data_IF_018035549048
#
_entry.id   IF_018035549048
#
_cell.length_a   1.000
_cell.length_b   1.000
_cell.length_c   1.000
_cell.angle_alpha   90.00
_cell.angle_beta   90.00
_cell.angle_gamma   90.00
#
_symmetry.space_group_name_H-M   'P 1'
#
loop_
_entity.id
_entity.type
_entity.pdbx_description
1 polymer ?
#
# COMPACT_ATOMS: atom_id res chain seq x y z
N UNK A 1 41.63 5.16 35.14
CA UNK A 1 40.65 5.91 33.83
C UNK A 1 39.58 4.96 33.72
N UNK A 2 38.47 4.93 33.76
CA UNK A 2 37.31 3.62 33.58
C UNK A 2 36.98 3.58 31.93
N UNK A 3 37.19 2.92 31.65
CA UNK A 3 36.84 1.81 30.39
C UNK A 3 35.77 1.83 29.67
N UNK A 4 34.35 2.56 30.51
CA UNK A 4 32.97 1.84 30.26
C UNK A 4 32.68 3.03 29.23
N UNK A 5 31.53 2.26 28.17
CA UNK A 5 30.98 3.23 27.16
C UNK A 5 29.39 3.08 27.43
N UNK A 6 28.96 4.05 26.95
CA UNK A 6 27.23 3.81 27.12
C UNK A 6 26.50 2.99 26.40
N UNK A 7 25.99 1.63 26.93
CA UNK A 7 25.13 0.59 26.32
C UNK A 7 24.20 1.09 25.09
N UNK A 8 24.46 2.34 24.68
CA UNK A 8 23.23 3.13 23.80
C UNK A 8 24.11 3.16 22.51
N UNK A 9 23.77 2.66 21.30
CA UNK A 9 24.50 2.36 19.61
C UNK A 9 25.24 4.02 19.41
N UNK A 10 26.35 4.64 19.12
CA UNK A 10 26.74 5.70 18.67
C UNK A 10 26.71 6.80 20.59
N UNK A 11 26.42 6.12 21.55
CA UNK A 11 27.02 6.99 22.49
C UNK A 11 28.59 6.75 22.96
N UNK A 12 29.10 8.56 23.18
CA UNK A 12 30.27 7.79 23.34
C UNK A 12 30.48 8.72 24.93
N UNK A 13 29.37 9.41 25.91
CA UNK A 13 29.57 9.59 27.00
C UNK A 13 30.49 8.73 28.25
N UNK A 14 30.82 9.13 28.69
CA UNK A 14 31.77 9.00 30.17
C UNK A 14 31.03 8.37 31.18
N UNK A 15 30.41 9.17 31.31
CA UNK A 15 29.55 9.71 32.22
C UNK A 15 28.42 8.36 33.61
N UNK A 16 29.33 7.46 34.21
CA UNK A 16 27.92 6.19 34.39
C UNK A 16 28.12 6.05 35.79
N UNK A 17 27.08 6.50 36.34
CA UNK A 17 26.71 6.19 37.99
C UNK A 17 26.92 4.42 38.75
N UNK A 18 25.74 3.58 37.45
CA UNK A 18 25.79 2.69 38.37
C UNK A 18 25.23 2.03 36.83
N UNK A 19 24.31 2.03 35.76
CA UNK A 19 23.39 1.42 35.19
C UNK A 19 24.24 1.06 33.92
N UNK A 20 25.22 1.42 33.20
CA UNK A 20 25.90 1.30 32.05
C UNK A 20 25.25 1.74 30.87
N UNK A 21 24.41 3.47 31.34
CA UNK A 21 23.68 4.18 30.61
C UNK A 21 23.90 5.51 31.03
N UNK A 22 24.34 6.92 29.84
CA UNK A 22 24.69 7.56 30.59
C UNK A 22 23.36 8.31 30.93
N UNK A 23 23.43 9.97 31.55
CA UNK A 23 22.03 10.12 31.90
C UNK A 23 21.38 10.42 31.00
N UNK A 24 21.60 10.73 29.67
CA UNK A 24 20.90 11.19 28.80
C UNK A 24 19.82 10.24 28.32
N UNK A 25 20.43 8.69 28.82
CA UNK A 25 19.81 7.71 28.35
C UNK A 25 19.65 6.45 29.81
N UNK A 26 19.31 7.51 30.96
CA UNK A 26 18.64 6.82 31.98
C UNK A 26 17.25 6.93 32.15
N UNK A 27 17.07 6.11 31.46
CA UNK A 27 15.81 6.29 30.99
C UNK A 27 14.27 5.46 29.49
N UNK A 28 15.92 5.27 28.97
CA UNK A 28 15.03 4.90 27.60
C UNK A 28 15.17 3.32 27.58
N UNK A 29 14.29 3.28 27.35
CA UNK A 29 13.04 1.95 27.06
C UNK A 29 13.54 2.20 25.64
N UNK A 30 14.10 0.84 25.13
CA UNK A 30 14.13 0.67 23.28
C UNK A 30 12.78 0.78 22.79
N UNK A 31 12.37 2.17 22.88
CA UNK A 31 11.28 1.98 21.83
C UNK A 31 11.98 2.10 20.28
N UNK A 32 11.69 0.65 20.22
CA UNK A 32 11.75 -0.01 18.56
C UNK A 32 11.52 1.22 17.25
N UNK A 33 12.21 2.39 17.31
CA UNK A 33 12.01 3.48 16.55
C UNK A 33 13.36 2.61 15.61
N UNK A 34 12.99 1.77 14.62
CA UNK A 34 13.32 1.56 13.25
C UNK A 34 13.32 3.07 12.68
N UNK A 35 14.26 4.22 12.96
CA UNK A 35 15.10 4.96 12.33
C UNK A 35 16.38 4.70 11.81
N UNK A 36 15.79 4.07 10.65
CA UNK A 36 17.14 3.86 9.51
C UNK A 36 17.47 5.16 9.09
N UNK A 37 18.28 5.96 9.50
CA UNK A 37 18.98 7.32 9.28
C UNK A 37 20.08 6.60 7.76
N UNK A 38 19.85 7.20 6.42
CA UNK A 38 20.91 6.13 5.53
C UNK A 38 20.74 7.97 4.86
N UNK A 39 21.96 7.94 4.50
CA UNK A 39 22.36 9.35 3.58
C UNK A 39 21.33 9.07 2.35
N UNK A 40 21.88 10.16 1.20
CA UNK A 40 20.74 9.86 -0.44
C UNK A 40 21.97 9.48 -1.30
N UNK A 41 21.55 8.02 -1.60
CA UNK A 41 22.25 7.27 -2.37
C UNK A 41 21.23 6.63 -3.33
N UNK A 42 21.28 6.66 -4.59
CA UNK A 42 20.22 6.32 -5.72
C UNK A 42 19.82 4.97 -5.54
N UNK A 43 18.46 4.41 -5.85
CA UNK A 43 18.17 2.85 -5.87
C UNK A 43 18.00 1.99 -4.61
N UNK A 44 16.62 2.83 -3.92
CA UNK A 44 16.50 1.81 -2.58
C UNK A 44 14.65 1.96 -2.82
N UNK A 45 13.97 1.96 -3.61
CA UNK A 45 12.69 2.71 -3.25
C UNK A 45 12.34 1.19 -2.28
N UNK A 46 12.15 1.64 -1.05
CA UNK A 46 11.29 0.85 0.00
C UNK A 46 10.23 0.33 -0.85
N UNK A 47 9.78 -1.20 -0.55
CA UNK A 47 8.28 -1.24 -0.95
C UNK A 47 7.41 -1.40 0.00
N UNK A 48 6.76 -0.10 0.18
CA UNK A 48 5.77 -0.18 1.23
C UNK A 48 4.80 0.52 -0.14
N UNK A 49 4.01 -0.31 -0.55
CA UNK A 49 3.51 -0.31 -1.96
C UNK A 49 2.46 1.05 -1.38
N UNK A 50 2.47 2.05 -2.41
CA UNK A 50 1.59 3.23 -1.63
C UNK A 50 -0.25 2.36 -1.76
N UNK A 51 -0.34 2.51 0.07
CA UNK A 51 -1.48 2.08 -0.08
C UNK A 51 -2.93 2.29 -1.19
N UNK A 52 -2.85 3.20 -1.97
CA UNK A 52 -3.59 3.54 -3.08
C UNK A 52 -3.47 3.36 -4.21
N UNK A 53 -2.38 2.28 -4.25
CA UNK A 53 -1.72 2.04 -5.61
C UNK A 53 -2.59 0.72 -6.24
N UNK A 54 -3.09 -0.21 -5.26
CA UNK A 54 -4.16 -0.95 -5.21
C UNK A 54 -5.50 -0.53 -6.03
N UNK A 55 -6.36 0.83 -5.41
CA UNK A 55 -7.27 1.10 -5.56
C UNK A 55 -7.20 1.82 -6.73
N UNK A 56 -6.23 2.24 -7.24
CA UNK A 56 -5.44 3.55 -8.54
C UNK A 56 -5.95 2.08 -9.80
N UNK A 57 -4.89 0.76 -9.18
CA UNK A 57 -5.14 -0.45 -10.34
C UNK A 57 -6.52 -0.84 -10.36
N UNK A 58 -7.82 -1.28 -9.50
CA UNK A 58 -9.10 -1.40 -9.63
C UNK A 58 -9.87 -0.79 -10.59
N UNK A 59 -9.06 1.03 -10.41
CA UNK A 59 -10.04 1.89 -11.26
C UNK A 59 -9.62 2.04 -13.02
N UNK A 60 -8.27 1.67 -12.95
CA UNK A 60 -7.44 1.06 -14.53
C UNK A 60 -8.11 0.47 -15.23
N UNK A 61 -8.69 -0.88 -14.42
CA UNK A 61 -8.83 -1.87 -14.82
C UNK A 61 -10.14 -2.09 -16.03
N UNK A 62 -11.23 -1.12 -15.84
CA UNK A 62 -12.42 -0.86 -16.68
C UNK A 62 -12.22 -0.44 -17.97
N UNK A 63 -11.33 1.08 -17.92
CA UNK A 63 -10.73 1.55 -18.92
C UNK A 63 -9.58 0.59 -19.91
N UNK A 64 -8.73 -0.50 -19.14
CA UNK A 64 -7.92 -1.08 -19.75
C UNK A 64 -9.04 -2.32 -20.75
N UNK A 65 -9.60 -2.95 -19.83
CA UNK A 65 -10.61 -3.83 -20.57
C UNK A 65 -11.14 -3.24 -21.92
N UNK A 66 -11.97 -2.01 -21.65
CA UNK A 66 -12.19 -1.11 -23.22
C UNK A 66 -11.53 -0.71 -23.69
N UNK A 67 -10.09 -0.57 -23.51
CA UNK A 67 -9.19 -0.57 -24.71
C UNK A 67 -9.10 -1.64 -25.54
N UNK A 68 -8.94 -2.78 -24.53
CA UNK A 68 -8.21 -3.88 -24.90
C UNK A 68 -9.51 -5.07 -26.05
N UNK A 69 -11.06 -4.53 -26.00
CA UNK A 69 -12.15 -4.63 -26.92
C UNK A 69 -12.23 -4.05 -28.36
N UNK A 70 -11.63 -2.29 -27.90
CA UNK A 70 -11.36 -1.59 -29.18
C UNK A 70 -9.96 -2.18 -29.74
N UNK A 71 -8.90 -2.47 -29.28
CA UNK A 71 -7.51 -3.39 -30.24
C UNK A 71 -8.16 -4.53 -30.61
N UNK A 72 -9.13 -5.69 -30.33
CA UNK A 72 -9.47 -6.58 -30.92
C UNK A 72 -10.85 -6.71 -31.75
N UNK A 73 -11.52 -4.86 -31.67
CA UNK A 73 -12.46 -4.65 -32.77
C UNK A 73 -11.89 -4.39 -34.22
N UNK A 74 -9.96 -4.40 -34.32
CA UNK A 74 -9.39 -4.07 -35.71
C UNK A 74 -8.73 -5.40 -35.79
N UNK A 75 -9.24 -6.27 -35.35
CA UNK A 75 -9.15 -7.38 -35.57
C UNK A 75 -9.85 -8.60 -36.95
N UNK A 76 -9.33 -9.45 -37.21
CA UNK A 76 -10.23 -10.69 -38.44
C UNK A 76 -11.08 -11.79 -37.30
N UNK A 77 -10.41 -11.82 -36.17
CA UNK A 77 -11.29 -12.60 -35.23
C UNK A 77 -13.05 -12.39 -34.44
N UNK A 78 -13.99 -12.54 -35.25
CA UNK A 78 -15.15 -11.89 -34.93
C UNK A 78 -15.81 -12.29 -33.41
N UNK A 79 -15.36 -13.08 -32.75
CA UNK A 79 -16.05 -13.35 -31.56
C UNK A 79 -14.70 -13.15 -30.54
N UNK A 80 -13.29 -12.42 -30.91
CA UNK A 80 -12.26 -12.50 -30.16
C UNK A 80 -12.58 -11.40 -28.80
N UNK A 81 -13.51 -10.18 -29.19
CA UNK A 81 -13.67 -9.38 -28.17
C UNK A 81 -14.43 -9.96 -27.11
N UNK A 82 -15.93 -10.49 -27.80
CA UNK A 82 -16.61 -11.12 -27.33
C UNK A 82 -16.44 -11.91 -25.86
N UNK A 83 -15.15 -12.94 -26.39
CA UNK A 83 -14.77 -13.34 -25.73
C UNK A 83 -13.97 -12.67 -24.28
N UNK A 84 -13.13 -11.41 -24.56
CA UNK A 84 -12.71 -10.99 -23.74
C UNK A 84 -13.76 -10.35 -22.57
N UNK A 85 -14.33 -9.68 -23.45
CA UNK A 85 -15.65 -9.20 -22.59
C UNK A 85 -16.63 -10.04 -21.86
N UNK A 86 -17.21 -11.38 -22.18
CA UNK A 86 -17.05 -12.39 -20.53
C UNK A 86 -16.22 -12.90 -19.85
N UNK A 87 -14.93 -12.83 -20.18
CA UNK A 87 -13.90 -13.40 -19.43
C UNK A 87 -13.72 -12.36 -18.42
N UNK A 88 -13.98 -11.25 -19.08
CA UNK A 88 -13.57 -9.97 -18.02
C UNK A 88 -14.52 -9.96 -16.65
N UNK A 89 -16.01 -10.14 -16.93
CA UNK A 89 -16.80 -10.19 -16.14
C UNK A 89 -16.49 -11.64 -15.64
N UNK A 90 -15.88 -12.77 -15.59
CA UNK A 90 -15.82 -13.58 -14.93
C UNK A 90 -15.14 -13.70 -14.10
N UNK A 91 -13.89 -12.92 -14.33
CA UNK A 91 -13.07 -12.81 -12.85
C UNK A 91 -13.61 -11.80 -12.06
N UNK A 92 -14.24 -10.91 -12.06
CA UNK A 92 -15.10 -9.87 -10.93
C UNK A 92 -15.31 -10.63 -10.11
N UNK A 93 -16.24 -11.83 -10.86
CA UNK A 93 -17.02 -12.75 -9.89
C UNK A 93 -16.06 -12.98 -8.98
N UNK A 94 -15.08 -13.43 -8.86
CA UNK A 94 -14.19 -14.06 -7.88
C UNK A 94 -13.30 -12.77 -6.99
N UNK A 95 -13.11 -11.67 -7.92
CA UNK A 95 -11.93 -10.71 -7.61
C UNK A 95 -12.75 -9.43 -6.89
N UNK A 96 -13.33 -8.90 -7.50
CA UNK A 96 -14.52 -8.18 -6.50
C UNK A 96 -14.69 -8.46 -5.33
N UNK A 97 -15.39 -9.56 -4.77
CA UNK A 97 -15.70 -9.88 -3.21
C UNK A 97 -14.28 -9.33 -2.22
N UNK A 98 -13.23 -10.30 -3.32
CA UNK A 98 -12.01 -10.57 -2.61
C UNK A 98 -11.34 -8.84 -2.36
N UNK A 99 -12.17 -8.00 -3.37
CA UNK A 99 -11.10 -6.66 -3.18
C UNK A 99 -12.21 -5.77 -2.24
N UNK A 100 -13.36 -6.47 -2.07
CA UNK A 100 -14.07 -5.61 -1.31
C UNK A 100 -13.69 -5.57 0.07
N UNK A 101 -13.38 -7.01 0.93
CA UNK A 101 -12.58 -7.51 1.90
C UNK A 101 -11.88 -6.62 1.70
N UNK A 102 -10.96 -6.53 0.88
CA UNK A 102 -9.87 -5.83 1.33
C UNK A 102 -9.86 -4.24 1.33
N UNK A 103 -10.87 -3.13 0.89
CA UNK A 103 -11.45 -2.32 0.75
C UNK A 103 -11.74 -2.25 2.30
N UNK A 104 -12.60 -2.68 2.82
CA UNK A 104 -12.91 -2.50 4.08
C UNK A 104 -11.61 -2.82 5.23
N UNK A 105 -10.69 -3.76 4.94
CA UNK A 105 -9.87 -3.86 5.68
C UNK A 105 -8.80 -2.40 5.44
N UNK A 106 -8.49 -2.33 4.76
CA UNK A 106 -7.70 -0.63 4.37
C UNK A 106 -8.25 0.50 4.84
N UNK A 107 -9.76 0.70 4.74
CA UNK A 107 -10.49 1.90 5.09
C UNK A 107 -10.45 2.01 7.02
N UNK A 108 -11.17 0.18 7.73
CA UNK A 108 -10.90 0.46 8.80
C UNK A 108 -9.33 0.84 9.70
N UNK A 109 -8.21 0.55 8.95
CA UNK A 109 -6.92 0.96 9.11
C UNK A 109 -6.75 2.20 9.09
N UNK A 110 -7.04 3.02 8.59
CA UNK A 110 -6.68 4.29 8.10
C UNK A 110 -8.04 5.25 9.14
N UNK A 111 -9.21 4.81 9.20
CA UNK A 111 -9.66 4.96 10.45
C UNK A 111 -9.35 4.95 11.51
N UNK A 112 -8.80 3.82 12.07
CA UNK A 112 -8.12 4.05 13.24
C UNK A 112 -6.45 4.53 13.34
N UNK A 113 -6.07 4.66 12.37
CA UNK A 113 -5.08 5.90 12.17
C UNK A 113 -5.19 7.07 11.91
N UNK A 114 -6.79 7.65 11.82
CA UNK A 114 -6.85 8.77 11.57
C UNK A 114 -6.50 9.57 10.42
N UNK A 115 -6.31 9.14 9.50
CA UNK A 115 -5.83 9.61 8.08
C UNK A 115 -7.00 9.47 7.18
N UNK A 116 -8.40 8.84 7.72
CA UNK A 116 -9.14 8.88 6.70
C UNK A 116 -9.83 10.34 6.21
N UNK A 117 -9.17 10.83 5.53
CA UNK A 117 -9.49 12.46 4.37
C UNK A 117 -10.88 11.68 3.65
N UNK A 118 -11.80 12.45 3.43
CA UNK A 118 -13.11 12.48 2.65
C UNK A 118 -13.14 11.90 1.10
N UNK A 119 -11.68 12.77 0.90
CA UNK A 119 -10.98 12.30 -0.46
C UNK A 119 -10.74 10.94 -0.88
N UNK A 120 -9.88 10.38 0.16
CA UNK A 120 -9.36 9.12 0.17
C UNK A 120 -10.60 7.97 0.17
N UNK A 121 -11.53 8.09 0.86
CA UNK A 121 -12.94 7.80 0.92
C UNK A 121 -13.66 7.56 -0.54
N UNK A 122 -13.76 8.84 -0.83
CA UNK A 122 -14.25 8.60 -2.33
C UNK A 122 -13.70 8.01 -3.64
N UNK A 123 -12.28 8.31 -2.96
CA UNK A 123 -11.35 7.27 -4.26
C UNK A 123 -11.83 6.07 -3.79
N UNK A 124 -11.75 5.42 -2.74
CA UNK A 124 -11.93 3.71 -2.34
C UNK A 124 -13.67 3.56 -3.04
N UNK A 125 -14.40 4.26 -2.77
CA UNK A 125 -15.73 4.06 -3.27
C UNK A 125 -15.71 3.92 -4.76
N UNK A 126 -15.38 5.06 -5.80
CA UNK A 126 -15.49 5.33 -6.73
C UNK A 126 -14.53 3.89 -7.75
N UNK A 127 -13.28 3.65 -6.84
CA UNK A 127 -12.71 2.22 -7.28
C UNK A 127 -13.47 0.96 -7.33
N UNK A 128 -14.37 0.86 -6.45
CA UNK A 128 -14.97 0.02 -6.21
C UNK A 128 -16.54 -0.29 -7.48
N UNK A 129 -16.97 1.27 -7.25
CA UNK A 129 -18.10 1.23 -8.22
C UNK A 129 -17.61 1.11 -9.57
N UNK A 130 -16.94 1.23 -9.79
CA UNK A 130 -16.22 1.22 -11.36
C UNK A 130 -16.34 -0.39 -12.46
N UNK A 131 -15.93 -1.10 -11.20
CA UNK A 131 -15.59 -2.80 -11.63
C UNK A 131 -16.81 -3.10 -11.21
N UNK A 132 -17.68 -2.75 -10.31
CA UNK A 132 -18.84 -3.55 -10.50
C UNK A 132 -20.00 -3.03 -11.30
N UNK A 133 -20.10 -1.28 -12.03
CA UNK A 133 -21.03 -1.31 -12.66
C UNK A 133 -20.58 -2.06 -14.44
N UNK A 134 -19.37 -2.43 -14.33
CA UNK A 134 -18.72 -3.55 -15.26
C UNK A 134 -19.22 -4.35 -15.29
N UNK A 135 -19.44 -5.00 -14.13
CA UNK A 135 -20.12 -6.90 -13.78
C UNK A 135 -21.46 -6.86 -14.48
N UNK A 136 -22.02 -5.26 -13.66
CA UNK A 136 -23.93 -5.51 -14.42
C UNK A 136 -23.70 -5.17 -16.43
N UNK A 137 -22.76 -4.75 -16.66
CA UNK A 137 -22.59 -4.55 -18.18
C UNK A 137 -22.18 -5.84 -18.54
N UNK A 138 -21.65 -6.65 -18.59
CA UNK A 138 -21.29 -8.32 -18.90
C UNK A 138 -22.15 -9.10 -18.49
#
# INVERSE_FOLDING_TARGET
MGERKCAFEGCNALEFRTTGYCLRHKGGLPEEKIAYSVTPDEDGQEIIPDLLLIPKIALAYVPFVVFMLFLTSLGSDAFAGYSIFLSSGACLFVFLPLYAVYLVGLTWQRYKDGTLTLSVLIFHILSFIVPLSWLFAV
#
